data_IF_559112041820
#
_entry.id   IF_559112041820
#
_cell.length_a   1.000
_cell.length_b   1.000
_cell.length_c   1.000
_cell.angle_alpha   90.00
_cell.angle_beta   90.00
_cell.angle_gamma   90.00
#
_symmetry.space_group_name_H-M   'P 1'
#
loop_
_entity.id
_entity.type
_entity.pdbx_description
1 polymer ?
#
# COMPACT_ATOMS: atom_id res chain seq x y z
N UNK A 1 4.43 -4.57 13.57
CA UNK A 1 3.45 -5.55 12.56
C UNK A 1 3.69 -4.80 11.47
N UNK A 2 4.10 -5.84 10.00
CA UNK A 2 4.74 -5.40 9.12
C UNK A 2 3.60 -5.56 7.62
N UNK A 3 3.22 -4.70 7.03
CA UNK A 3 2.42 -4.91 5.44
C UNK A 3 3.21 -4.46 4.49
N UNK A 4 2.46 -5.32 3.53
CA UNK A 4 2.80 -4.63 2.11
C UNK A 4 4.12 -5.32 1.34
N UNK A 5 4.35 -6.14 2.48
CA UNK A 5 5.74 -7.38 1.67
C UNK A 5 4.73 -8.50 0.73
N UNK A 6 5.63 -8.72 -0.28
CA UNK A 6 5.31 -9.38 -1.33
C UNK A 6 5.22 -10.83 -1.20
N UNK A 7 4.21 -11.29 -1.41
CA UNK A 7 4.33 -12.97 -1.15
C UNK A 7 5.29 -14.10 -2.38
N UNK A 8 5.86 -13.37 -2.71
CA UNK A 8 6.92 -14.27 -3.35
C UNK A 8 8.30 -14.02 -3.02
N UNK A 9 8.50 -13.20 -1.74
CA UNK A 9 9.53 -13.80 -1.15
C UNK A 9 9.07 -14.99 0.13
N UNK A 10 9.81 -15.92 0.11
CA UNK A 10 10.20 -16.88 1.10
C UNK A 10 10.25 -16.90 2.71
N UNK A 11 9.70 -17.10 3.46
CA UNK A 11 9.62 -17.02 4.60
C UNK A 11 11.00 -17.09 5.71
N UNK A 12 11.94 -17.51 5.16
CA UNK A 12 13.38 -17.08 5.43
C UNK A 12 13.85 -15.79 5.18
N UNK A 13 13.80 -15.50 3.85
CA UNK A 13 14.03 -14.12 2.99
C UNK A 13 13.38 -13.29 4.14
N UNK A 14 11.71 -13.57 4.49
CA UNK A 14 11.30 -12.64 5.25
C UNK A 14 11.65 -12.20 6.54
N UNK A 15 12.44 -13.55 7.34
CA UNK A 15 12.58 -13.67 8.70
C UNK A 15 13.81 -12.85 8.40
N UNK A 16 15.04 -13.01 7.36
CA UNK A 16 15.81 -12.62 7.64
C UNK A 16 16.44 -10.63 7.21
N UNK A 17 15.33 -10.12 6.44
CA UNK A 17 14.83 -8.84 6.20
C UNK A 17 14.79 -8.30 7.46
N UNK A 18 13.41 -9.11 8.39
CA UNK A 18 13.28 -8.07 9.37
C UNK A 18 14.26 -8.48 10.74
N UNK A 19 15.00 -9.21 10.79
CA UNK A 19 16.46 -9.31 11.53
C UNK A 19 16.95 -8.05 11.83
N UNK A 20 17.34 -7.88 10.18
CA UNK A 20 18.03 -6.62 10.01
C UNK A 20 17.75 -5.29 10.30
N UNK A 21 16.78 -4.97 11.19
CA UNK A 21 16.48 -3.85 12.10
C UNK A 21 15.92 -3.75 13.49
N UNK A 22 16.28 -5.40 13.96
CA UNK A 22 16.31 -5.49 15.63
C UNK A 22 16.14 -7.01 15.57
N UNK A 23 16.60 -7.43 17.18
CA UNK A 23 16.40 -8.88 17.36
C UNK A 23 15.24 -9.62 17.66
N UNK A 24 14.77 -9.97 16.49
CA UNK A 24 13.61 -11.11 16.90
C UNK A 24 13.69 -11.88 17.97
N UNK A 25 12.39 -11.77 18.88
CA UNK A 25 12.19 -12.83 19.77
C UNK A 25 11.03 -13.75 19.20
N UNK A 26 9.36 -13.44 18.49
CA UNK A 26 8.78 -14.15 17.91
C UNK A 26 8.16 -13.78 16.51
N UNK A 27 8.34 -14.34 15.49
CA UNK A 27 7.56 -13.91 14.05
C UNK A 27 6.25 -15.17 13.92
N UNK A 28 5.31 -14.13 13.32
CA UNK A 28 3.80 -15.09 12.55
C UNK A 28 3.75 -14.49 11.14
N UNK A 29 3.90 -14.77 10.09
CA UNK A 29 3.88 -14.67 8.79
C UNK A 29 2.23 -14.93 8.36
N UNK A 30 1.90 -14.53 8.05
CA UNK A 30 0.24 -14.88 6.97
C UNK A 30 0.47 -14.27 5.64
N UNK A 31 0.58 -15.66 5.07
CA UNK A 31 0.07 -15.01 2.81
C UNK A 31 -1.05 -14.62 2.87
N UNK A 32 -1.02 -13.91 2.22
CA UNK A 32 -2.61 -13.59 1.13
C UNK A 32 -1.81 -13.35 -0.37
N UNK A 33 -2.69 -13.19 -1.17
CA UNK A 33 -2.88 -13.48 -2.57
C UNK A 33 -1.47 -12.97 -3.50
N UNK A 34 -1.46 -11.50 -3.13
CA UNK A 34 -0.44 -10.78 -3.74
C UNK A 34 0.63 -10.38 -2.68
N UNK A 35 0.34 -10.17 -1.60
CA UNK A 35 1.46 -9.36 -0.35
C UNK A 35 1.25 -10.65 0.75
N UNK A 36 1.81 -10.54 1.58
CA UNK A 36 1.76 -11.04 3.16
C UNK A 36 2.28 -9.86 4.14
N UNK A 37 1.49 -10.21 5.53
CA UNK A 37 1.58 -9.30 6.48
C UNK A 37 2.42 -10.52 7.93
N UNK A 38 3.25 -9.44 8.63
CA UNK A 38 4.35 -10.13 9.67
C UNK A 38 3.85 -9.41 11.00
N UNK A 39 3.56 -10.58 11.79
CA UNK A 39 3.95 -9.62 13.20
C UNK A 39 5.15 -10.27 13.42
N UNK A 40 5.81 -9.66 13.99
CA UNK A 40 6.70 -9.59 14.82
C UNK A 40 7.16 -8.94 16.51
N UNK A 41 7.20 -9.82 17.33
CA UNK A 41 7.67 -9.51 18.63
C UNK A 41 9.27 -9.47 18.63
N UNK A 42 9.84 -7.96 18.26
CA UNK A 42 11.42 -7.32 18.18
C UNK A 42 11.57 -6.16 19.22
N UNK A 43 12.75 -6.19 19.57
CA UNK A 43 13.67 -5.28 19.99
C UNK A 43 14.54 -4.44 18.70
N UNK A 44 13.71 -3.25 18.15
CA UNK A 44 14.34 -2.49 16.89
C UNK A 44 15.60 -2.09 17.78
N UNK A 45 16.66 -2.15 16.88
CA UNK A 45 17.49 -1.31 16.78
C UNK A 45 17.85 0.15 17.26
N UNK A 46 18.38 0.92 17.82
CA UNK A 46 18.33 2.40 18.28
C UNK A 46 17.45 3.31 16.79
N UNK A 47 18.18 2.85 15.73
CA UNK A 47 17.80 3.93 14.37
C UNK A 47 16.31 3.75 14.11
N UNK A 48 15.98 2.39 14.03
CA UNK A 48 14.91 1.84 14.02
C UNK A 48 13.66 2.52 15.10
N UNK A 49 14.05 2.30 15.93
CA UNK A 49 13.18 2.42 17.13
C UNK A 49 13.42 4.14 17.13
N UNK A 50 14.42 5.11 16.82
CA UNK A 50 13.71 6.52 16.80
C UNK A 50 12.48 6.79 15.50
N UNK A 51 12.51 6.36 14.65
CA UNK A 51 11.89 6.27 13.35
C UNK A 51 10.47 6.11 13.48
N UNK A 52 10.27 4.46 14.81
CA UNK A 52 9.42 4.34 14.98
C UNK A 52 8.37 4.77 16.17
N UNK A 53 9.19 5.18 16.76
CA UNK A 53 8.58 6.56 18.10
C UNK A 53 8.01 7.55 17.44
N UNK A 54 8.95 8.28 16.48
CA UNK A 54 8.64 9.24 15.52
C UNK A 54 7.44 8.85 14.51
N UNK A 55 6.60 7.88 14.53
CA UNK A 55 5.45 7.40 14.24
C UNK A 55 5.45 7.27 12.71
N UNK A 56 6.92 7.26 12.54
CA UNK A 56 7.24 7.02 10.50
C UNK A 56 6.09 5.71 10.31
N UNK A 57 5.89 5.88 8.93
CA UNK A 57 5.04 4.77 8.42
C UNK A 57 5.60 3.79 7.91
N UNK A 58 6.43 4.05 7.57
CA UNK A 58 7.31 2.72 6.69
C UNK A 58 8.64 2.55 7.31
N UNK A 59 9.17 1.64 6.92
CA UNK A 59 10.79 1.07 6.87
C UNK A 59 11.50 0.47 5.75
N UNK A 60 12.75 1.01 5.41
CA UNK A 60 12.93 -0.36 4.48
C UNK A 60 13.64 -1.85 4.62
N UNK A 61 13.33 -2.95 4.15
CA UNK A 61 13.89 -3.78 4.59
C UNK A 61 14.29 -4.70 3.19
N UNK A 62 15.68 -4.67 3.34
CA UNK A 62 16.46 -5.54 2.74
C UNK A 62 16.21 -7.27 2.36
N UNK A 63 15.95 -7.43 1.12
CA UNK A 63 15.31 -8.96 1.09
C UNK A 63 16.62 -9.66 -0.28
N UNK A 64 16.75 -11.00 0.21
CA UNK A 64 18.38 -11.32 -0.64
C UNK A 64 19.10 -11.95 -0.19
N UNK A 65 19.48 -13.32 -0.25
CA UNK A 65 20.76 -14.09 0.43
C UNK A 65 22.12 -13.53 0.24
N UNK A 66 22.43 -12.49 -0.36
CA UNK A 66 23.29 -11.79 -1.23
C UNK A 66 23.40 -10.48 -0.91
N UNK A 67 25.20 -9.71 -1.00
CA UNK A 67 24.69 -8.36 -1.15
C UNK A 67 24.59 -7.82 -2.97
N UNK A 68 24.90 -8.63 -3.53
CA UNK A 68 24.91 -8.67 -4.93
C UNK A 68 22.98 -8.77 -5.40
N UNK A 69 22.58 -9.23 -4.94
CA UNK A 69 21.39 -9.34 -5.12
C UNK A 69 19.97 -8.73 -3.85
N UNK A 70 20.68 -7.89 -4.07
CA UNK A 70 19.68 -7.18 -2.17
C UNK A 70 18.39 -6.26 -2.66
N UNK A 71 17.78 -6.28 -2.35
CA UNK A 71 16.39 -5.70 -3.16
C UNK A 71 15.78 -4.80 -1.88
N UNK A 72 16.36 -3.59 -2.01
CA UNK A 72 15.22 -2.93 -0.99
C UNK A 72 14.06 -2.64 -0.99
N UNK A 73 13.08 -3.00 -0.38
CA UNK A 73 11.69 -2.54 -0.37
C UNK A 73 11.39 -1.40 0.89
N UNK A 74 9.94 -0.64 0.64
CA UNK A 74 9.47 0.06 1.94
C UNK A 74 8.78 -0.35 1.96
N UNK A 75 8.27 -0.77 3.48
CA UNK A 75 6.72 -1.48 3.77
C UNK A 75 6.54 -0.68 5.19
N UNK A 76 5.27 -0.92 4.99
CA UNK A 76 4.42 -0.22 6.21
C UNK A 76 4.76 -1.08 7.30
N UNK A 77 4.92 -0.22 8.67
CA UNK A 77 4.89 -0.65 10.12
C UNK A 77 4.00 -0.09 10.95
N UNK A 78 3.47 -0.86 11.28
CA UNK A 78 2.56 -0.75 12.62
C UNK A 78 2.52 -0.96 14.33
N UNK A 79 2.97 -0.49 15.23
CA UNK A 79 2.80 -0.85 16.29
C UNK A 79 1.80 -2.31 16.79
N UNK A 80 2.30 -2.97 17.36
CA UNK A 80 2.10 -4.58 17.63
C UNK A 80 0.45 -4.91 18.20
N UNK A 81 -0.03 -3.29 19.02
CA UNK A 81 -1.32 -3.44 19.85
C UNK A 81 -1.99 -2.79 18.71
N UNK A 82 -2.00 -2.45 17.60
CA UNK A 82 -2.85 -1.73 16.70
C UNK A 82 -3.73 -2.10 16.45
N UNK A 83 -5.09 -1.91 16.05
CA UNK A 83 -6.25 -2.85 16.20
C UNK A 83 -6.44 -2.46 14.45
N UNK A 84 -7.05 -3.51 13.82
CA UNK A 84 -7.74 -3.50 12.57
C UNK A 84 -8.91 -1.84 12.05
N UNK A 85 -9.25 -1.57 13.17
CA UNK A 85 -9.85 -0.27 13.22
C UNK A 85 -8.81 0.99 13.04
N UNK A 86 -7.97 0.96 14.13
CA UNK A 86 -6.85 2.62 13.84
C UNK A 86 -5.74 2.01 12.72
N UNK A 87 -5.78 0.90 12.20
CA UNK A 87 -4.83 0.72 11.15
C UNK A 87 -5.73 1.75 9.68
N UNK A 88 -7.32 1.34 9.97
CA UNK A 88 -8.09 1.53 8.18
C UNK A 88 -8.21 3.04 8.80
N UNK A 89 -8.30 3.38 10.59
CA UNK A 89 -7.87 5.20 10.07
C UNK A 89 -7.09 5.67 9.77
N UNK A 90 -5.64 5.48 10.22
CA UNK A 90 -4.52 5.71 9.68
C UNK A 90 -4.12 5.70 8.09
N UNK A 91 -4.72 5.00 7.57
CA UNK A 91 -4.84 4.44 6.33
C UNK A 91 -6.14 5.01 5.79
N UNK A 92 -6.61 5.58 6.43
CA UNK A 92 -8.18 6.34 5.54
C UNK A 92 -8.06 7.50 4.10
N UNK A 93 -6.90 8.36 4.24
CA UNK A 93 -6.96 9.08 3.45
C UNK A 93 -5.62 8.74 2.64
N UNK A 94 -5.88 7.70 1.14
CA UNK A 94 -5.62 7.03 0.31
C UNK A 94 -5.86 7.13 -1.43
N UNK A 95 -5.24 7.71 -1.80
CA UNK A 95 -5.03 7.53 -3.10
C UNK A 95 -4.44 7.31 -3.79
N UNK A 96 -4.56 6.54 -5.18
CA UNK A 96 -3.77 6.38 -6.46
C UNK A 96 -3.93 7.04 -7.55
N UNK A 97 -2.77 7.35 -8.19
CA UNK A 97 -2.73 7.61 -9.64
C UNK A 97 -2.13 6.67 -10.42
N UNK A 98 -2.55 6.74 -11.77
CA UNK A 98 -2.51 6.28 -12.73
C UNK A 98 -1.35 6.00 -13.36
N UNK A 99 -0.12 4.73 -13.61
CA UNK A 99 1.01 5.70 -14.11
C UNK A 99 0.56 5.42 -15.69
N UNK A 100 1.01 6.48 -16.85
CA UNK A 100 1.21 6.71 -18.05
C UNK A 100 2.57 6.60 -18.57
N UNK A 101 3.25 6.94 -17.95
CA UNK A 101 4.34 7.38 -18.49
C UNK A 101 5.39 6.43 -17.77
N UNK A 102 6.23 6.89 -16.51
CA UNK A 102 6.98 6.42 -15.82
C UNK A 102 6.67 7.31 -14.31
N UNK A 103 6.99 6.34 -13.53
CA UNK A 103 6.73 6.60 -11.78
C UNK A 103 7.69 7.90 -11.79
N UNK A 104 8.88 7.86 -12.23
CA UNK A 104 9.43 9.36 -12.35
C UNK A 104 9.16 10.49 -12.68
N UNK A 105 8.27 10.31 -13.79
CA UNK A 105 7.59 12.06 -14.63
C UNK A 105 6.31 11.91 -13.26
N UNK A 106 5.26 10.89 -13.89
CA UNK A 106 4.54 11.24 -13.03
C UNK A 106 4.45 10.97 -11.40
N UNK A 107 4.88 10.85 -10.64
CA UNK A 107 5.20 10.61 -8.93
C UNK A 107 6.52 11.46 -8.53
N UNK A 108 7.82 11.23 -8.90
CA UNK A 108 8.90 11.23 -8.10
C UNK A 108 9.56 12.96 -8.07
N UNK A 109 8.80 13.47 -9.63
CA UNK A 109 9.18 14.78 -10.13
C UNK A 109 8.38 15.98 -9.29
N UNK A 110 7.06 15.62 -8.80
CA UNK A 110 5.73 16.39 -8.80
C UNK A 110 6.00 16.92 -7.03
N UNK A 111 6.99 16.80 -6.29
CA UNK A 111 7.44 16.51 -4.91
C UNK A 111 6.03 16.75 -4.11
N UNK A 112 4.66 15.78 -4.84
CA UNK A 112 3.57 15.57 -3.39
C UNK A 112 4.28 15.03 -1.95
N UNK A 113 3.37 15.25 -0.39
CA UNK A 113 3.78 15.03 0.32
C UNK A 113 2.65 14.09 1.03
N UNK A 114 3.20 12.77 0.59
CA UNK A 114 2.36 11.36 1.43
C UNK A 114 3.74 10.83 1.73
N UNK A 115 2.81 9.91 3.33
CA UNK A 115 3.93 9.34 4.30
C UNK A 115 4.38 7.60 3.77
N UNK A 116 3.50 7.28 2.98
CA UNK A 116 4.00 5.94 2.09
C UNK A 116 2.91 5.85 0.73
N UNK A 117 3.99 5.12 -0.30
CA UNK A 117 3.56 4.84 -1.85
C UNK A 117 4.10 3.46 -2.01
N UNK A 118 3.14 2.87 -3.02
CA UNK A 118 4.42 1.32 -3.75
C UNK A 118 3.37 1.66 -5.32
N UNK A 119 3.79 1.09 -5.64
CA UNK A 119 3.82 0.25 -7.31
C UNK A 119 2.41 -0.93 -7.34
N UNK A 120 1.49 -0.55 -7.41
CA UNK A 120 0.24 -1.74 -7.75
C UNK A 120 0.15 -1.70 -8.99
N UNK A 121 -0.86 -2.86 -9.20
CA UNK A 121 -2.01 -3.22 -10.47
C UNK A 121 -2.97 -3.25 -10.56
N UNK A 122 -3.95 -2.63 -10.72
CA UNK A 122 -5.31 -2.27 -11.00
C UNK A 122 -6.12 -2.56 -11.91
N UNK A 123 -6.66 -4.30 -12.08
CA UNK A 123 -6.55 -4.52 -13.51
C UNK A 123 -5.25 -4.57 -14.63
N UNK A 124 -5.52 -4.08 -15.64
CA UNK A 124 -4.69 -3.98 -16.76
C UNK A 124 -3.86 -2.60 -16.26
N UNK A 125 -4.23 -1.61 -15.50
CA UNK A 125 -3.21 -0.56 -14.98
C UNK A 125 -2.41 -0.95 -13.99
N UNK A 126 -1.38 -0.19 -14.41
CA UNK A 126 -0.10 0.72 -13.41
C UNK A 126 -0.37 1.42 -13.02
N UNK A 127 -0.25 1.15 -11.13
CA UNK A 127 -0.98 2.77 -10.67
C UNK A 127 0.36 3.09 -9.47
N UNK A 128 0.62 4.08 -9.05
CA UNK A 128 1.07 4.00 -7.54
C UNK A 128 -0.07 4.72 -6.62
N UNK A 129 -0.12 3.67 -5.56
CA UNK A 129 -1.04 3.92 -4.33
C UNK A 129 0.02 4.58 -2.89
N UNK A 130 -0.81 5.89 -3.13
CA UNK A 130 0.04 6.32 -2.29
C UNK A 130 -1.00 6.68 -0.69
N UNK A 131 -0.46 6.79 0.29
CA UNK A 131 -1.01 7.03 2.13
C UNK A 131 -0.81 8.32 2.67
N UNK A 132 -1.53 9.35 2.62
CA UNK A 132 -1.25 10.95 2.99
C UNK A 132 -1.69 10.46 4.05
N UNK A 133 -1.01 11.77 5.67
CA UNK A 133 -1.31 11.61 7.08
C UNK A 133 -2.99 12.14 7.16
N UNK A 134 -3.37 12.80 6.22
CA UNK A 134 -4.82 13.79 6.52
C UNK A 134 -5.46 14.00 5.11
N UNK A 135 -6.26 14.92 5.03
CA UNK A 135 -6.68 15.44 4.47
C UNK A 135 -6.00 16.61 3.42
N UNK A 136 -5.60 17.12 3.93
CA UNK A 136 -5.04 18.43 3.24
C UNK A 136 -3.53 17.67 2.75
N UNK A 137 -2.73 17.01 3.33
CA UNK A 137 -1.95 16.35 1.94
C UNK A 137 -2.42 15.91 1.16
N UNK A 138 -3.53 15.40 0.99
CA UNK A 138 -4.36 14.78 -0.05
C UNK A 138 -4.73 15.92 -1.05
N UNK A 139 -5.18 16.87 -1.10
CA UNK A 139 -6.09 18.20 -1.35
C UNK A 139 -4.89 18.66 -2.05
N UNK A 140 -3.95 18.91 -1.28
CA UNK A 140 -2.27 20.04 -1.92
C UNK A 140 -1.88 18.86 -2.79
N UNK A 141 -2.14 17.60 -2.80
CA UNK A 141 -1.21 16.67 -3.56
C UNK A 141 -2.31 16.72 -5.04
N UNK A 142 -3.53 16.74 -5.13
CA UNK A 142 -4.51 17.07 -5.89
C UNK A 142 -4.20 18.33 -6.70
N UNK A 143 -4.40 19.29 -5.94
CA UNK A 143 -3.68 20.86 -6.46
C UNK A 143 -2.89 21.31 -6.87
N UNK A 144 -1.67 20.19 -6.94
CA UNK A 144 -0.61 20.00 -7.49
C UNK A 144 -0.87 19.55 -9.39
N UNK A 145 -1.83 19.06 -9.63
CA UNK A 145 -2.55 18.07 -10.62
C UNK A 145 -3.13 18.96 -11.69
N UNK A 146 -2.14 20.25 -12.42
CA UNK A 146 -3.42 21.45 -12.81
C UNK A 146 -4.00 20.35 -14.17
N UNK A 147 -3.79 19.42 -14.96
CA UNK A 147 -4.66 18.72 -15.71
C UNK A 147 -5.38 17.66 -15.28
N UNK A 148 -6.79 17.46 -15.87
CA UNK A 148 -7.67 16.31 -15.08
C UNK A 148 -7.55 15.15 -15.18
N UNK A 149 -7.06 15.05 -16.31
CA UNK A 149 -6.29 13.57 -16.84
C UNK A 149 -5.34 12.92 -15.69
N UNK A 150 -4.70 13.51 -14.92
CA UNK A 150 -3.37 13.03 -14.12
C UNK A 150 -4.03 12.84 -12.58
N UNK A 151 -4.79 13.00 -12.40
CA UNK A 151 -5.64 13.64 -11.17
C UNK A 151 -5.50 12.26 -10.15
N UNK A 152 -5.65 12.69 -8.66
CA UNK A 152 -5.20 11.15 -8.04
C UNK A 152 -6.67 10.95 -7.55
N UNK A 153 -7.46 9.49 -7.46
CA UNK A 153 -8.17 9.03 -7.84
C UNK A 153 -8.48 8.09 -6.11
N UNK A 154 -9.51 8.44 -5.55
CA UNK A 154 -9.68 7.83 -4.01
C UNK A 154 -9.49 6.54 -3.94
N UNK A 155 -8.95 6.13 -3.24
CA UNK A 155 -9.43 4.75 -3.01
C UNK A 155 -10.22 3.74 -2.48
N UNK A 156 -11.60 3.59 -2.66
CA UNK A 156 -12.50 2.81 -2.27
C UNK A 156 -13.87 4.12 -2.18
N UNK A 157 -13.82 5.00 -2.60
CA UNK A 157 -14.83 5.57 -3.93
C UNK A 157 -15.08 4.75 -5.21
N UNK A 158 -15.62 3.97 -5.18
CA UNK A 158 -15.74 2.70 -6.62
C UNK A 158 -15.76 3.72 -8.03
N UNK A 159 -15.44 3.44 -9.04
CA UNK A 159 -15.69 4.07 -10.43
C UNK A 159 -17.28 4.09 -10.45
N UNK A 160 -17.95 5.11 -9.39
CA UNK A 160 -19.48 5.01 -9.54
C UNK A 160 -19.35 5.85 -10.84
N UNK A 161 -19.96 6.23 -11.80
CA UNK A 161 -20.45 7.14 -12.25
C UNK A 161 -19.23 8.13 -13.39
N UNK A 162 -18.81 7.75 -14.29
CA UNK A 162 -18.74 8.08 -15.43
C UNK A 162 -20.21 7.80 -16.62
N UNK A 163 -21.35 9.21 -17.05
CA UNK A 163 -21.97 8.82 -17.78
C UNK A 163 -21.67 8.18 -19.34
N UNK A 164 -21.65 6.97 -19.31
CA UNK A 164 -21.30 6.10 -20.72
C UNK A 164 -22.38 5.96 -21.42
N UNK A 165 -23.10 7.52 -22.08
CA UNK A 165 -24.27 7.46 -22.85
C UNK A 165 -24.24 6.00 -23.97
N UNK A 166 -24.86 5.08 -23.16
CA UNK A 166 -24.99 3.99 -24.98
C UNK A 166 -27.06 3.38 -24.32
N UNK A 167 -27.55 3.63 -25.45
CA UNK A 167 -28.44 2.85 -25.12
C UNK A 167 -28.93 1.88 -24.37
N UNK A 168 -29.99 1.55 -23.90
CA UNK A 168 -30.95 0.57 -23.04
C UNK A 168 -31.59 -0.04 -24.40
N UNK A 169 -30.92 -1.87 -24.33
CA UNK A 169 -31.92 -2.90 -25.53
C UNK A 169 -31.62 -3.66 -24.85
N UNK A 170 -32.41 -4.26 -24.14
CA UNK A 170 -33.20 -5.94 -24.23
C UNK A 170 -32.65 -6.26 -22.80
N UNK A 171 -33.23 -6.78 -21.77
CA UNK A 171 -33.83 -7.84 -20.97
C UNK A 171 -33.04 -9.21 -20.91
N UNK A 172 -32.65 -9.53 -19.73
CA UNK A 172 -33.33 -10.61 -18.82
C UNK A 172 -33.30 -11.17 -17.61
N UNK A 173 -34.61 -11.25 -17.10
CA UNK A 173 -35.14 -11.68 -15.42
C UNK A 173 -34.63 -13.01 -14.94
N UNK A 174 -34.56 -13.30 -13.82
CA UNK A 174 -34.83 -14.41 -13.27
C UNK A 174 -33.90 -15.78 -12.76
N UNK A 175 -33.20 -15.28 -11.37
CA UNK A 175 -33.06 -16.34 -10.65
C UNK A 175 -34.18 -16.54 -9.65
N UNK A 176 -34.93 -17.57 -9.69
CA UNK A 176 -36.03 -18.04 -8.76
C UNK A 176 -35.32 -18.73 -7.69
N UNK A 177 -35.06 -18.29 -6.22
CA UNK A 177 -34.76 -19.41 -5.34
C UNK A 177 -35.90 -20.37 -4.56
N UNK A 178 -35.34 -21.58 -4.84
CA UNK A 178 -35.58 -22.73 -4.23
C UNK A 178 -35.62 -23.24 -2.98
N UNK A 179 -36.06 -23.21 -2.16
CA UNK A 179 -36.14 -23.84 -1.27
C UNK A 179 -37.70 -24.08 -0.55
N UNK A 180 -37.88 -25.53 -0.02
CA UNK A 180 -38.75 -26.39 0.05
C UNK A 180 -40.07 -26.11 0.65
#
# INVERSE_FOLDING_TARGET
MFYDILARYSESEVISAIKNIGNVHRIRIKKHYKYQSVRAEINLFEEYESEFVRETWKVQLLFGNSEKRQTAMQVRWFPGQSTVKSIKEKCKWKAYKIIRSSYYQDVARKNYSFEYGKMARFGKKLVFLAYFKDKDQLDAAKALDKRGDDTWIIHGKGLGNQPVDLPIRGSRSDLVSTTP
#
